data_IF_231474948898
#
_entry.id   IF_231474948898
#
_cell.length_a   1.000
_cell.length_b   1.000
_cell.length_c   1.000
_cell.angle_alpha   90.00
_cell.angle_beta   90.00
_cell.angle_gamma   90.00
#
_symmetry.space_group_name_H-M   'P 1'
#
loop_
_entity.id
_entity.type
_entity.pdbx_description
1 polymer ?
#
# COMPACT_ATOMS: atom_id res chain seq x y z
N UNK A 1 -18.05 5.29 2.06
CA UNK A 1 -16.99 4.38 1.02
C UNK A 1 -16.87 3.00 2.10
N UNK A 2 -17.68 2.11 1.96
CA UNK A 2 -18.15 0.91 2.75
C UNK A 2 -18.27 -0.21 1.95
N UNK A 3 -17.19 -1.53 1.09
CA UNK A 3 -17.65 -2.57 0.96
C UNK A 3 -16.88 -2.72 -0.64
N UNK A 4 -15.75 -2.38 -0.59
CA UNK A 4 -15.25 -3.19 -1.86
C UNK A 4 -14.10 -3.87 -1.11
N UNK A 5 -13.86 -4.94 -0.83
CA UNK A 5 -12.68 -5.84 -0.42
C UNK A 5 -11.87 -5.97 -1.73
N UNK A 6 -11.33 -5.13 -2.29
CA UNK A 6 -10.44 -4.67 -3.36
C UNK A 6 -9.26 -6.03 -3.45
N UNK A 7 -9.34 -7.22 -4.44
CA UNK A 7 -8.74 -7.67 -4.76
C UNK A 7 -7.27 -7.42 -4.11
N UNK A 8 -6.20 -7.24 -3.02
CA UNK A 8 -4.59 -6.57 -2.73
C UNK A 8 -3.95 -7.09 -4.34
N UNK A 9 -4.21 -7.93 -4.95
CA UNK A 9 -3.35 -8.30 -5.53
C UNK A 9 -3.62 -7.34 -7.31
N UNK A 10 -5.13 -6.50 -7.32
CA UNK A 10 -4.94 -5.89 -8.44
C UNK A 10 -4.81 -3.83 -7.42
N UNK A 11 -4.18 -3.65 -6.41
CA UNK A 11 -4.31 -2.70 -5.97
C UNK A 11 -2.85 -1.93 -7.03
N UNK A 12 -3.20 -0.54 -7.30
CA UNK A 12 -2.15 0.54 -7.91
C UNK A 12 -1.65 0.88 -6.57
N UNK A 13 -0.40 1.22 -6.49
CA UNK A 13 0.14 2.42 -5.57
C UNK A 13 -0.31 3.31 -5.20
N UNK A 14 -1.57 3.89 -5.66
CA UNK A 14 -2.62 5.02 -5.25
C UNK A 14 -3.51 4.09 -4.21
N UNK A 15 -3.82 3.18 -4.67
CA UNK A 15 -4.93 2.41 -4.12
C UNK A 15 -4.10 1.74 -2.52
N UNK A 16 -2.89 1.32 -2.46
CA UNK A 16 -1.50 1.23 -1.24
C UNK A 16 -1.61 2.73 -0.46
N UNK A 17 -1.49 3.77 -1.08
CA UNK A 17 -1.71 4.85 -0.82
C UNK A 17 -2.73 5.19 0.44
N UNK A 18 -3.90 5.29 -0.30
CA UNK A 18 -5.26 5.43 0.39
C UNK A 18 -5.61 4.15 1.67
N UNK A 19 -4.99 2.97 1.35
CA UNK A 19 -4.83 2.00 2.59
C UNK A 19 -4.09 2.18 4.17
N UNK A 20 -3.07 3.01 3.26
CA UNK A 20 -1.91 3.68 4.48
C UNK A 20 -2.67 4.56 5.24
N UNK A 21 -3.49 5.67 4.13
CA UNK A 21 -4.32 6.51 4.91
C UNK A 21 -5.37 6.04 5.83
N UNK A 22 -5.75 5.24 5.59
CA UNK A 22 -7.16 4.29 6.10
C UNK A 22 -6.54 3.88 7.51
N UNK A 23 -5.19 3.72 7.79
CA UNK A 23 -4.51 2.93 8.35
C UNK A 23 -3.58 4.11 9.58
N UNK A 24 -3.86 5.17 9.29
CA UNK A 24 -3.49 6.71 9.90
C UNK A 24 -1.37 6.40 9.75
N UNK A 25 -0.96 5.82 8.74
CA UNK A 25 0.33 5.87 7.87
C UNK A 25 0.50 6.33 6.98
N UNK A 26 0.10 7.56 7.15
CA UNK A 26 0.24 8.68 5.57
C UNK A 26 1.91 9.22 5.63
N UNK A 27 2.06 8.90 6.34
CA UNK A 27 3.85 9.66 6.75
C UNK A 27 4.98 8.64 5.96
N UNK A 28 4.12 7.41 5.83
CA UNK A 28 4.84 6.19 4.44
C UNK A 28 4.36 6.16 3.26
N UNK A 29 3.02 7.03 2.78
CA UNK A 29 3.06 6.95 1.11
C UNK A 29 3.57 7.61 0.33
N UNK A 30 4.38 8.37 0.49
CA UNK A 30 5.50 8.86 -0.61
C UNK A 30 7.00 7.93 -0.85
N UNK A 31 6.94 7.36 0.36
CA UNK A 31 8.30 6.17 0.08
C UNK A 31 7.58 5.16 -0.46
N UNK A 32 6.31 4.81 -0.02
CA UNK A 32 5.52 3.32 -1.36
C UNK A 32 5.54 3.74 -2.49
N UNK A 33 4.89 4.96 -2.96
CA UNK A 33 4.85 5.67 -4.10
C UNK A 33 6.24 5.72 -4.89
N UNK A 34 7.05 6.28 -4.15
CA UNK A 34 8.69 6.53 -4.81
C UNK A 34 9.19 4.78 -4.88
N UNK A 35 8.39 3.57 -4.64
CA UNK A 35 9.24 2.86 -4.39
C UNK A 35 8.67 2.06 -5.23
N UNK A 36 7.47 2.18 -6.13
CA UNK A 36 6.24 1.53 -7.01
C UNK A 36 5.95 0.71 -5.89
N UNK A 37 5.57 0.70 -4.59
CA UNK A 37 4.54 -0.68 -4.08
C UNK A 37 3.21 -1.01 -4.53
N UNK A 38 3.23 -2.01 -5.19
CA UNK A 38 1.63 -2.24 -5.42
C UNK A 38 1.11 -3.16 -4.87
N UNK A 39 -0.34 -3.78 -4.88
CA UNK A 39 -0.64 -4.81 -3.90
C UNK A 39 0.06 -6.37 -3.66
N UNK A 40 0.99 -6.13 -5.07
CA UNK A 40 1.81 -7.63 -5.30
C UNK A 40 2.80 -7.62 -4.20
N UNK A 41 3.43 -6.47 -4.06
CA UNK A 41 4.39 -6.53 -3.49
C UNK A 41 4.32 -6.00 -1.66
N UNK A 42 2.93 -5.17 -1.44
CA UNK A 42 2.57 -4.92 -0.23
C UNK A 42 2.73 -6.32 0.22
N UNK A 43 2.16 -7.46 -0.29
CA UNK A 43 1.78 -8.93 0.42
C UNK A 43 3.07 -9.62 0.28
N UNK A 44 3.92 -9.02 -0.36
CA UNK A 44 5.51 -9.79 0.11
C UNK A 44 6.80 -9.27 0.83
N UNK A 45 6.16 -7.83 1.03
CA UNK A 45 7.18 -6.68 2.17
C UNK A 45 7.65 -7.66 3.38
N UNK A 46 9.14 -8.26 3.77
CA UNK A 46 9.63 -8.16 4.50
C UNK A 46 10.04 -7.01 6.02
N UNK A 47 10.08 -7.17 6.68
CA UNK A 47 10.52 -5.86 8.07
C UNK A 47 11.79 -5.81 6.98
N UNK A 48 12.82 -5.98 6.50
CA UNK A 48 14.18 -5.29 5.99
C UNK A 48 13.90 -4.52 4.79
N UNK A 49 12.73 -5.17 3.67
CA UNK A 49 12.05 -4.12 2.65
C UNK A 49 11.70 -2.54 3.01
N UNK A 50 11.20 -2.23 4.44
CA UNK A 50 10.83 -1.54 4.84
C UNK A 50 11.98 -0.08 5.50
N UNK A 51 12.66 0.39 4.95
CA UNK A 51 13.71 1.21 5.85
C UNK A 51 13.58 2.39 5.00
#
# INVERSE_FOLDING_TARGET
LKGKTSNVYTWTTDDVGLWLESLSLVEYRDSFIGHEIRGTELLTLDKGDIQ
#
